data_IF_405399255653
#
_entry.id   IF_405399255653
#
_cell.length_a   1.000
_cell.length_b   1.000
_cell.length_c   1.000
_cell.angle_alpha   90.00
_cell.angle_beta   90.00
_cell.angle_gamma   90.00
#
_symmetry.space_group_name_H-M   'P 1'
#
loop_
_entity.id
_entity.type
_entity.pdbx_description
1 polymer ?
#
# COMPACT_ATOMS: atom_id res chain seq x y z
N UNK A 1 -68.76 1.58 5.75
CA UNK A 1 -67.64 1.74 6.69
C UNK A 1 -66.20 0.78 6.82
N UNK A 2 -65.44 0.77 5.82
CA UNK A 2 -64.08 0.78 5.95
C UNK A 2 -63.32 1.00 5.02
N UNK A 3 -62.28 2.42 5.27
CA UNK A 3 -61.45 2.96 4.31
C UNK A 3 -59.80 1.80 4.25
N UNK A 4 -59.65 1.84 3.05
CA UNK A 4 -58.45 0.69 2.80
C UNK A 4 -57.46 2.18 3.12
N UNK A 5 -56.44 1.71 3.99
CA UNK A 5 -55.41 2.98 4.63
C UNK A 5 -54.36 2.32 3.43
N UNK A 6 -53.77 2.47 2.21
CA UNK A 6 -52.83 2.28 1.53
C UNK A 6 -51.29 3.06 2.13
N UNK A 7 -50.72 2.52 3.11
CA UNK A 7 -49.31 2.81 3.48
C UNK A 7 -48.62 2.35 2.25
N UNK A 8 -47.78 3.21 1.63
CA UNK A 8 -47.10 3.75 0.71
C UNK A 8 -45.53 3.70 1.48
N UNK A 9 -45.02 2.36 1.91
CA UNK A 9 -43.45 2.36 1.76
C UNK A 9 -42.76 2.86 1.25
N UNK A 10 -42.07 4.16 1.39
CA UNK A 10 -40.96 4.38 0.50
C UNK A 10 -39.53 3.40 0.94
N UNK A 11 -39.28 2.48 0.10
CA UNK A 11 -37.65 1.75 0.24
C UNK A 11 -36.95 3.18 0.27
N UNK A 12 -36.41 3.51 1.42
CA UNK A 12 -35.20 4.26 0.95
C UNK A 12 -34.02 3.51 0.82
N UNK A 13 -33.87 3.10 -0.71
CA UNK A 13 -32.66 2.32 -1.09
C UNK A 13 -31.26 2.92 -0.97
N UNK A 14 -30.87 2.81 0.27
CA UNK A 14 -29.49 3.32 1.05
C UNK A 14 -28.64 2.97 -0.03
N UNK A 15 -28.47 3.62 -1.21
CA UNK A 15 -27.28 3.09 -1.98
C UNK A 15 -25.92 3.46 -1.39
N UNK A 16 -25.36 2.48 -0.42
CA UNK A 16 -24.86 2.85 0.93
C UNK A 16 -22.57 2.70 -0.51
N UNK A 17 -22.63 3.41 -1.12
CA UNK A 17 -21.19 4.07 -1.79
C UNK A 17 -19.98 3.68 -0.58
N UNK A 18 -20.02 2.53 -0.60
CA UNK A 18 -18.44 2.15 0.00
C UNK A 18 -17.10 3.33 -1.08
N UNK A 19 -17.08 4.30 0.12
CA UNK A 19 -15.86 5.08 -0.13
C UNK A 19 -14.49 4.57 0.24
N UNK A 20 -14.24 3.64 -0.46
CA UNK A 20 -12.37 3.15 -0.95
C UNK A 20 -11.66 4.27 -1.09
N UNK A 21 -10.27 4.60 -0.63
CA UNK A 21 -9.38 4.85 -0.79
C UNK A 21 -8.92 6.03 -0.80
N UNK A 22 -8.75 7.06 -0.48
CA UNK A 22 -7.37 8.46 0.31
C UNK A 22 -6.80 8.04 1.65
N UNK A 23 -5.49 8.70 2.04
CA UNK A 23 -5.55 8.64 3.03
C UNK A 23 -6.44 9.65 4.03
N UNK A 24 -7.22 9.50 5.06
CA UNK A 24 -7.73 10.09 5.68
C UNK A 24 -7.75 11.50 5.89
N UNK A 25 -8.33 12.37 5.76
CA UNK A 25 -8.74 14.40 6.02
C UNK A 25 -7.77 14.39 7.09
N UNK A 26 -6.59 15.04 6.80
CA UNK A 26 -6.10 15.58 8.14
C UNK A 26 -4.82 14.08 8.62
N UNK A 27 -4.56 13.36 8.30
CA UNK A 27 -4.08 12.26 8.61
C UNK A 27 -2.59 12.50 9.18
N UNK A 28 -1.81 13.28 8.14
CA UNK A 28 -0.42 13.96 8.33
C UNK A 28 -0.41 15.26 8.68
N UNK A 29 -1.72 15.77 9.40
CA UNK A 29 -1.58 17.29 9.04
C UNK A 29 -0.61 17.73 11.27
N UNK A 30 0.66 18.03 10.80
CA UNK A 30 1.28 18.34 11.57
C UNK A 30 2.61 18.24 11.56
N UNK A 31 3.06 17.22 10.43
CA UNK A 31 4.26 16.60 9.91
C UNK A 31 4.66 18.33 9.73
N UNK A 32 4.59 19.06 9.41
CA UNK A 32 5.20 20.45 8.64
C UNK A 32 6.42 20.69 9.51
N UNK A 33 7.47 20.63 8.71
CA UNK A 33 8.74 20.60 9.64
C UNK A 33 9.33 20.02 10.30
N UNK A 34 8.56 18.51 10.36
CA UNK A 34 8.85 17.70 11.42
C UNK A 34 10.15 16.82 10.77
N UNK A 35 11.26 16.15 11.20
CA UNK A 35 12.33 15.77 10.85
C UNK A 35 13.09 15.04 12.39
N UNK A 36 13.62 13.90 11.74
CA UNK A 36 14.55 12.97 12.65
C UNK A 36 13.44 12.13 13.55
N UNK A 37 13.76 12.11 14.76
CA UNK A 37 12.75 11.37 15.89
C UNK A 37 11.28 12.33 16.04
N UNK A 38 11.55 13.56 15.65
CA UNK A 38 10.01 14.21 15.66
C UNK A 38 9.32 13.96 14.78
N UNK A 39 9.73 13.61 13.65
CA UNK A 39 8.59 13.19 12.42
C UNK A 39 8.47 11.46 13.12
N UNK A 40 9.48 10.78 13.59
CA UNK A 40 9.43 9.17 13.64
C UNK A 40 8.12 9.20 14.54
N UNK A 41 8.01 9.82 15.88
CA UNK A 41 7.51 9.89 17.11
C UNK A 41 6.23 10.25 16.28
N UNK A 42 5.99 11.80 15.86
CA UNK A 42 4.74 11.68 15.00
C UNK A 42 3.98 10.57 14.43
N UNK A 43 4.57 10.25 13.38
CA UNK A 43 4.49 9.01 12.28
C UNK A 43 3.61 8.05 13.56
N UNK A 44 4.44 7.39 14.22
CA UNK A 44 4.33 6.30 15.08
C UNK A 44 2.97 6.45 16.12
N UNK A 45 2.48 7.67 16.12
CA UNK A 45 1.38 8.09 17.22
C UNK A 45 0.02 7.83 16.15
N UNK A 46 0.30 8.84 14.70
CA UNK A 46 -0.57 8.66 13.67
C UNK A 46 -1.05 7.20 13.43
N UNK A 47 -0.12 6.11 13.27
CA UNK A 47 -0.01 4.84 12.62
C UNK A 47 -0.86 3.84 14.03
N UNK A 48 -0.40 4.04 15.36
CA UNK A 48 -1.08 3.71 16.51
C UNK A 48 -2.71 4.20 16.52
N UNK A 49 -2.83 5.20 16.34
CA UNK A 49 -4.27 5.95 16.09
C UNK A 49 -5.49 5.03 15.63
N UNK A 50 -6.01 4.57 16.49
CA UNK A 50 -6.97 3.54 15.74
C UNK A 50 -6.84 2.15 15.34
N UNK A 51 -5.39 2.11 15.22
CA UNK A 51 -5.09 0.94 14.95
C UNK A 51 -6.26 -0.79 15.28
N UNK A 52 -5.88 -1.50 14.05
CA UNK A 52 -7.10 -2.93 14.76
C UNK A 52 -6.31 -4.03 14.25
N UNK A 53 -5.76 -4.52 15.04
CA UNK A 53 -5.17 -5.77 14.50
C UNK A 53 -5.37 -6.85 14.14
N UNK A 54 -5.13 -7.78 13.04
CA UNK A 54 -5.37 -8.67 11.99
C UNK A 54 -4.93 -9.82 12.42
N UNK A 55 -6.00 -10.93 12.92
CA UNK A 55 -5.09 -12.58 13.41
C UNK A 55 -4.07 -12.89 11.95
N UNK A 56 -2.95 -13.35 12.66
CA UNK A 56 -2.14 -14.07 11.93
C UNK A 56 -3.17 -14.92 10.48
N UNK A 57 -4.34 -15.88 11.70
CA UNK A 57 -5.15 -16.94 10.71
C UNK A 57 -6.02 -15.96 9.75
N UNK A 58 -6.17 -14.69 9.93
CA UNK A 58 -7.24 -14.22 8.91
C UNK A 58 -6.33 -13.39 7.88
N UNK A 59 -5.04 -12.79 8.05
CA UNK A 59 -4.50 -12.39 7.23
C UNK A 59 -4.20 -12.82 6.05
N UNK A 60 -4.43 -14.11 5.64
CA UNK A 60 -3.71 -15.01 4.42
C UNK A 60 -5.78 -14.81 3.47
N UNK A 61 -6.34 -14.40 3.97
CA UNK A 61 -7.67 -13.92 3.17
C UNK A 61 -7.42 -12.87 2.98
N UNK A 62 -6.74 -11.99 3.49
CA UNK A 62 -6.77 -10.41 3.01
C UNK A 62 -5.63 -10.36 2.28
N UNK A 63 -4.46 -11.55 2.23
CA UNK A 63 -3.38 -11.17 1.44
C UNK A 63 -4.03 -11.45 0.22
N UNK A 64 -5.04 -12.26 -0.06
CA UNK A 64 -5.32 -12.37 -1.52
C UNK A 64 -6.25 -10.76 -2.25
N UNK A 65 -6.93 -9.61 -1.57
CA UNK A 65 -6.95 -8.57 -1.84
C UNK A 65 -5.81 -7.66 -2.04
N UNK A 66 -4.81 -7.39 -0.86
CA UNK A 66 -4.20 -6.85 -1.27
C UNK A 66 -2.88 -6.74 -1.87
N UNK A 67 -2.36 -8.02 -2.54
CA UNK A 67 -1.32 -8.69 -2.97
C UNK A 67 -2.09 -9.15 -4.54
N UNK A 68 -3.40 -8.68 -4.77
CA UNK A 68 -4.42 -9.17 -6.14
C UNK A 68 -3.77 -9.03 -7.19
N UNK A 69 -3.85 -9.87 -8.41
CA UNK A 69 -2.66 -9.83 -9.87
C UNK A 69 -3.97 -8.65 -10.61
N UNK A 70 -3.54 -7.36 -11.34
CA UNK A 70 -4.74 -6.41 -11.31
C UNK A 70 -4.91 -6.85 -13.09
N UNK A 71 -3.99 -7.76 -13.22
CA UNK A 71 -4.55 -8.68 -14.50
C UNK A 71 -4.59 -9.70 -15.28
N UNK A 72 -4.81 -10.16 -13.66
CA UNK A 72 -5.61 -12.00 -14.02
C UNK A 72 -6.61 -11.74 -12.57
N UNK A 73 -7.87 -11.45 -12.40
CA UNK A 73 -8.54 -11.83 -11.56
C UNK A 73 -8.67 -13.06 -10.99
N UNK A 74 -8.70 -13.11 -9.74
CA UNK A 74 -8.62 -14.25 -8.73
C UNK A 74 -7.16 -14.49 -8.47
N UNK A 75 -6.49 -14.40 -8.76
CA UNK A 75 -4.95 -14.49 -9.08
C UNK A 75 -4.07 -13.28 -7.68
N UNK A 76 -3.14 -13.74 -7.22
CA UNK A 76 -1.78 -13.04 -6.28
C UNK A 76 -0.74 -12.74 -6.85
N UNK A 77 -0.28 -11.91 -7.00
CA UNK A 77 1.26 -12.12 -7.25
C UNK A 77 2.48 -12.14 -6.19
N UNK A 78 3.42 -13.10 -6.33
CA UNK A 78 4.02 -13.62 -5.15
C UNK A 78 5.36 -12.55 -4.68
N UNK A 79 5.93 -12.25 -3.95
CA UNK A 79 6.86 -10.69 -3.85
C UNK A 79 7.92 -11.38 -4.24
N UNK A 80 8.58 -12.01 -4.06
CA UNK A 80 10.01 -12.53 -4.65
C UNK A 80 10.11 -13.15 -5.94
N UNK A 81 9.33 -13.78 -6.24
CA UNK A 81 9.38 -14.26 -7.49
C UNK A 81 8.37 -13.74 -8.97
N UNK A 82 7.65 -12.36 -8.36
CA UNK A 82 6.47 -11.82 -9.28
C UNK A 82 5.82 -12.63 -10.00
N UNK A 83 5.45 -14.16 -9.70
CA UNK A 83 4.82 -14.89 -10.67
C UNK A 83 3.06 -14.44 -10.04
N UNK A 84 2.48 -14.64 -11.03
CA UNK A 84 0.81 -14.34 -10.80
C UNK A 84 0.66 -15.91 -10.61
N UNK A 85 -0.31 -16.34 -9.33
CA UNK A 85 -0.84 -17.59 -9.03
C UNK A 85 -2.44 -17.72 -8.65
N UNK A 86 -2.84 -18.50 -8.74
CA UNK A 86 -4.43 -18.32 -7.94
C UNK A 86 -4.10 -18.09 -6.68
N UNK A 87 -5.15 -17.33 -6.18
CA UNK A 87 -5.20 -16.14 -4.76
C UNK A 87 -5.83 -17.41 -4.04
N UNK A 88 -6.58 -18.23 -4.20
CA UNK A 88 -7.60 -19.27 -3.53
C UNK A 88 -6.26 -19.87 -2.67
N UNK A 89 -6.66 -19.50 -1.33
CA UNK A 89 -5.76 -20.36 -0.05
C UNK A 89 -6.00 -22.09 -0.05
N UNK A 90 -5.08 -22.79 -0.29
CA UNK A 90 -5.11 -24.20 -0.31
C UNK A 90 -4.48 -24.73 0.91
N UNK A 91 -4.04 -24.63 1.86
CA UNK A 91 -3.16 -24.81 2.91
C UNK A 91 -2.10 -24.23 2.86
N UNK A 92 -1.74 -23.18 2.46
CA UNK A 92 -0.32 -23.18 1.93
C UNK A 92 0.68 -23.91 0.58
N UNK A 93 -0.18 -24.67 0.14
CA UNK A 93 0.48 -25.14 -1.07
C UNK A 93 1.42 -24.58 -2.03
N UNK A 94 0.19 -23.53 -2.55
CA UNK A 94 0.47 -22.68 -3.64
C UNK A 94 1.54 -21.74 -3.20
N UNK A 95 1.08 -20.62 -2.33
CA UNK A 95 1.71 -19.73 -1.94
C UNK A 95 1.20 -19.75 -0.45
N UNK A 96 2.53 -19.21 0.22
CA UNK A 96 2.95 -19.20 2.24
C UNK A 96 2.55 -17.41 2.17
N UNK A 97 2.04 -17.56 3.68
CA UNK A 97 2.62 -15.63 4.08
C UNK A 97 3.98 -15.71 4.45
N UNK A 98 4.63 -15.09 3.93
CA UNK A 98 6.00 -14.01 4.13
C UNK A 98 6.12 -13.43 5.13
N UNK A 99 7.50 -13.09 5.93
CA UNK A 99 7.45 -11.94 6.88
C UNK A 99 8.03 -11.43 6.22
N UNK A 100 8.43 -10.39 6.07
CA UNK A 100 9.97 -9.49 5.22
C UNK A 100 10.72 -8.94 6.21
N UNK A 101 10.10 -8.88 7.74
CA UNK A 101 10.69 -8.79 8.82
C UNK A 101 10.67 -10.16 9.82
N UNK A 102 11.40 -11.40 9.36
CA UNK A 102 11.28 -12.72 9.36
C UNK A 102 11.03 -12.72 10.86
N UNK A 103 9.86 -13.74 11.31
CA UNK A 103 9.44 -14.31 12.84
C UNK A 103 10.49 -14.48 13.38
N UNK A 104 11.45 -15.34 13.19
CA UNK A 104 12.88 -15.25 13.94
C UNK A 104 13.56 -14.15 14.64
N UNK A 105 13.64 -13.09 13.84
CA UNK A 105 13.91 -12.10 14.44
C UNK A 105 12.99 -10.53 15.17
N UNK A 106 11.95 -11.19 14.79
CA UNK A 106 11.07 -10.31 16.26
C UNK A 106 10.45 -11.20 16.84
N UNK A 107 11.36 -12.26 17.26
CA UNK A 107 11.50 -13.32 18.49
C UNK A 107 9.93 -13.32 18.63
N UNK A 108 8.96 -13.74 18.29
CA UNK A 108 7.33 -13.73 18.56
C UNK A 108 7.45 -14.96 17.83
N UNK A 109 5.99 -15.81 18.79
CA UNK A 109 5.56 -17.15 18.06
C UNK A 109 3.77 -17.32 17.25
N UNK A 110 4.00 -17.45 15.98
CA UNK A 110 2.99 -16.75 15.60
C UNK A 110 1.87 -18.21 15.54
N UNK A 111 0.55 -18.32 15.80
CA UNK A 111 -0.32 -19.18 15.33
C UNK A 111 -1.57 -18.17 14.63
N UNK A 112 -2.43 -18.73 14.33
CA UNK A 112 -3.85 -18.64 13.71
C UNK A 112 -4.69 -17.43 14.76
N UNK A 113 -4.25 -17.44 15.52
CA UNK A 113 -5.04 -16.45 16.83
C UNK A 113 -4.28 -15.23 17.29
N UNK A 114 -2.39 -15.52 16.62
CA UNK A 114 -2.06 -14.25 16.54
C UNK A 114 -2.22 -12.84 16.15
N UNK A 115 -2.30 -11.90 17.16
CA UNK A 115 -2.43 -10.46 16.56
C UNK A 115 -1.61 -9.92 17.58
N UNK A 116 -0.43 -8.87 16.56
CA UNK A 116 0.24 -8.45 16.80
C UNK A 116 1.24 -8.22 15.60
N UNK A 117 3.09 -7.81 16.45
CA UNK A 117 3.94 -7.61 15.03
C UNK A 117 4.06 -8.96 13.61
N UNK A 118 3.94 -10.03 14.48
CA UNK A 118 3.74 -11.59 13.65
C UNK A 118 2.90 -11.91 12.42
N UNK A 119 1.53 -10.41 12.79
CA UNK A 119 0.21 -10.21 11.97
C UNK A 119 0.35 -9.42 11.08
N UNK A 120 0.37 -8.15 11.50
CA UNK A 120 1.04 -7.29 10.73
C UNK A 120 0.52 -6.79 8.96
N UNK A 121 -0.36 -6.89 8.47
CA UNK A 121 -0.74 -6.85 7.31
C UNK A 121 0.34 -6.13 6.51
N UNK A 122 1.06 -5.08 7.00
CA UNK A 122 2.25 -4.28 6.46
C UNK A 122 3.10 -4.65 5.94
N UNK A 123 3.40 -6.32 7.20
CA UNK A 123 5.09 -6.81 7.08
C UNK A 123 4.63 -8.10 6.59
N UNK A 124 3.53 -8.53 5.89
CA UNK A 124 3.14 -9.65 5.68
C UNK A 124 2.87 -9.49 3.92
N UNK A 125 3.36 -10.63 3.13
CA UNK A 125 3.17 -10.62 1.78
C UNK A 125 2.57 -12.30 1.12
N UNK A 126 2.49 -12.73 0.37
CA UNK A 126 1.91 -14.07 -0.22
C UNK A 126 3.72 -14.44 -1.17
N UNK A 127 4.16 -15.21 -0.93
CA UNK A 127 5.48 -15.98 -1.43
C UNK A 127 5.28 -16.96 -1.90
N UNK A 128 6.27 -17.54 -2.96
CA UNK A 128 6.08 -19.17 -3.27
C UNK A 128 6.54 -19.71 -2.04
N UNK A 129 6.25 -20.80 -1.40
CA UNK A 129 6.62 -21.86 -0.42
C UNK A 129 7.97 -22.05 -0.39
N UNK A 130 8.66 -22.75 -1.31
CA UNK A 130 10.05 -22.65 -1.66
C UNK A 130 11.01 -21.71 -1.97
N UNK A 131 10.67 -20.80 -2.67
CA UNK A 131 11.32 -19.61 -2.35
C UNK A 131 11.41 -18.78 -0.86
N UNK A 132 10.29 -18.44 -0.23
CA UNK A 132 10.32 -18.30 1.09
C UNK A 132 10.71 -19.18 1.83
N UNK A 133 11.52 -20.51 2.07
CA UNK A 133 11.89 -21.08 2.50
C UNK A 133 13.40 -21.19 2.57
N UNK A 134 13.37 -20.54 1.37
CA UNK A 134 14.91 -20.48 0.84
C UNK A 134 15.86 -19.67 1.62
N UNK A 135 14.70 -18.36 1.32
CA UNK A 135 15.40 -17.25 2.28
C UNK A 135 15.49 -17.20 3.57
N UNK A 136 14.78 -17.95 4.10
CA UNK A 136 14.94 -18.51 5.87
C UNK A 136 14.50 -16.89 6.32
N UNK A 137 15.88 -16.88 7.26
CA UNK A 137 15.80 -15.58 8.04
C UNK A 137 17.02 -14.66 7.73
N UNK A 138 17.05 -14.65 6.06
CA UNK A 138 18.31 -13.94 5.24
C UNK A 138 17.87 -12.29 5.29
N UNK A 139 19.00 -11.60 5.55
CA UNK A 139 18.56 -9.92 5.54
C UNK A 139 19.25 -9.73 4.43
N UNK A 140 18.11 -8.22 4.44
CA UNK A 140 18.12 -7.78 2.57
C UNK A 140 19.77 -6.85 2.91
N UNK A 141 20.43 -7.44 1.39
CA UNK A 141 21.69 -6.97 0.95
C UNK A 141 21.54 -6.45 -0.31
N UNK A 142 22.65 -6.21 -0.86
CA UNK A 142 22.63 -5.83 -2.20
C UNK A 142 23.66 -7.70 -2.92
N UNK A 143 24.22 -8.13 -2.17
CA UNK A 143 24.91 -9.21 -2.38
C UNK A 143 23.87 -10.27 -1.76
N UNK A 144 24.03 -11.74 -2.70
CA UNK A 144 23.21 -13.08 -2.59
C UNK A 144 24.66 -13.90 -1.40
N UNK A 145 24.28 -14.15 -0.49
CA UNK A 145 25.17 -14.99 0.67
C UNK A 145 24.26 -15.97 1.26
N UNK A 146 25.21 -16.74 2.24
CA UNK A 146 24.50 -17.67 3.09
C UNK A 146 23.65 -17.09 3.95
N UNK A 147 24.20 -15.60 4.50
CA UNK A 147 23.01 -15.14 5.04
C UNK A 147 22.31 -13.72 4.65
N UNK A 148 22.51 -13.34 3.63
CA UNK A 148 21.88 -12.64 2.72
C UNK A 148 20.85 -12.92 1.37
N UNK A 149 19.57 -12.35 1.36
CA UNK A 149 19.16 -12.34 0.21
C UNK A 149 18.81 -10.83 -0.43
N UNK A 150 18.77 -11.25 -2.37
CA UNK A 150 18.64 -10.15 -3.04
C UNK A 150 17.46 -10.64 -3.66
N UNK A 151 16.94 -9.92 -3.49
CA UNK A 151 15.13 -9.60 -3.91
C UNK A 151 15.33 -9.41 -5.62
N UNK A 152 14.44 -9.59 -6.19
CA UNK A 152 13.98 -8.74 -8.29
C UNK A 152 14.19 -7.60 -7.48
N UNK A 153 14.76 -6.52 -8.67
CA UNK A 153 14.89 -5.14 -8.67
C UNK A 153 13.01 -4.55 -8.49
N UNK A 154 12.11 -4.97 -8.92
CA UNK A 154 10.83 -4.20 -8.32
C UNK A 154 9.80 -4.64 -7.04
N UNK A 155 10.85 -4.94 -6.26
CA UNK A 155 10.22 -4.97 -4.73
C UNK A 155 11.06 -4.11 -4.01
N UNK A 156 12.60 -3.63 -4.35
CA UNK A 156 13.70 -3.87 -3.12
C UNK A 156 12.64 -2.46 -2.65
N UNK A 157 12.05 -1.17 -3.12
CA UNK A 157 11.41 -0.50 -2.53
C UNK A 157 10.20 -0.83 -1.96
N UNK A 158 9.44 -2.17 -2.06
CA UNK A 158 8.41 -1.97 -1.70
C UNK A 158 9.20 -2.75 -0.13
N UNK A 159 10.08 -3.59 0.03
CA UNK A 159 10.61 -4.01 0.85
C UNK A 159 11.34 -3.26 1.96
N UNK A 160 11.58 -1.88 1.30
CA UNK A 160 12.74 -0.76 1.93
C UNK A 160 11.57 -0.53 3.15
N UNK A 161 10.56 0.12 1.95
CA UNK A 161 8.84 0.69 3.00
C UNK A 161 8.27 0.19 3.50
N UNK A 162 8.26 -1.35 3.79
CA UNK A 162 7.40 -2.53 5.07
C UNK A 162 8.80 -2.19 6.22
N UNK A 163 9.82 -2.51 5.69
CA UNK A 163 10.99 -2.18 6.82
C UNK A 163 11.10 -1.20 7.57
N UNK A 164 10.97 0.27 6.56
CA UNK A 164 11.05 1.40 7.47
C UNK A 164 10.00 1.33 8.65
N UNK A 165 8.52 0.97 7.89
CA UNK A 165 7.34 1.37 8.87
C UNK A 165 6.97 0.42 10.04
N UNK A 166 7.89 -0.67 9.88
CA UNK A 166 7.39 -2.04 11.04
C UNK A 166 9.18 -0.89 12.34
N UNK A 167 9.45 -0.40 11.99
CA UNK A 167 10.31 0.75 13.04
C UNK A 167 10.04 1.83 13.74
N UNK A 168 8.80 2.26 12.86
CA UNK A 168 8.38 3.53 13.43
C UNK A 168 6.90 2.69 14.05
N UNK A 169 5.89 1.66 13.71
CA UNK A 169 5.00 0.80 14.50
C UNK A 169 5.66 0.33 15.67
N UNK A 170 6.44 -0.80 15.29
CA UNK A 170 7.33 -0.85 16.68
C UNK A 170 8.50 -0.30 16.73
N UNK A 171 8.55 0.57 18.44
CA UNK A 171 10.38 1.52 18.77
C UNK A 171 11.15 0.09 19.16
N UNK A 172 10.86 -0.85 19.52
CA UNK A 172 11.78 -1.57 19.97
C UNK A 172 12.71 -2.19 18.92
N UNK A 173 11.82 -2.05 17.50
CA UNK A 173 12.86 -2.89 16.22
C UNK A 173 13.62 -1.97 15.40
N UNK A 174 14.88 -2.22 15.17
CA UNK A 174 16.02 -1.72 14.45
C UNK A 174 16.35 -1.98 13.44
N UNK A 175 16.70 -1.00 12.21
CA UNK A 175 17.58 -1.36 11.04
C UNK A 175 18.82 -0.82 11.60
N UNK A 176 19.68 -1.90 11.04
CA UNK A 176 21.63 -1.79 11.37
C UNK A 176 22.10 -1.82 10.17
N UNK A 177 23.04 -1.60 10.36
CA UNK A 177 24.41 -1.76 9.38
C UNK A 177 24.93 -2.69 9.24
N UNK A 178 25.03 -3.86 9.90
CA UNK A 178 25.50 -5.05 10.10
C UNK A 178 24.57 -6.49 9.95
N UNK A 179 25.58 -7.64 10.39
CA UNK A 179 24.87 -8.90 10.36
C UNK A 179 23.57 -8.40 11.50
N UNK A 180 22.02 -8.50 11.16
CA UNK A 180 21.57 -8.28 12.28
C UNK A 180 21.30 -9.71 13.18
N UNK A 181 20.69 -9.15 14.81
CA UNK A 181 20.19 -9.98 16.18
C UNK A 181 18.90 -10.05 15.81
N UNK A 182 18.32 -10.75 16.52
CA UNK A 182 17.17 -10.38 17.10
C UNK A 182 16.49 -9.16 17.17
N UNK A 183 15.26 -8.28 17.05
CA UNK A 183 14.91 -7.19 16.53
C UNK A 183 15.67 -6.32 15.82
N UNK A 184 16.40 -6.59 15.24
CA UNK A 184 17.59 -5.79 14.17
C UNK A 184 17.07 -6.77 12.59
N UNK A 185 17.40 -5.55 11.81
CA UNK A 185 17.02 -5.98 10.48
C UNK A 185 17.91 -5.41 9.26
N UNK A 186 18.23 -5.88 8.45
CA UNK A 186 18.73 -5.33 6.61
C UNK A 186 19.84 -4.74 7.61
N UNK A 187 20.24 -3.97 5.67
CA UNK A 187 21.35 -2.82 6.04
C UNK A 187 20.39 -1.86 5.65
N UNK A 188 20.30 -0.44 6.68
CA UNK A 188 19.84 0.50 6.46
C UNK A 188 20.47 1.29 5.20
N UNK A 189 21.45 1.11 4.82
CA UNK A 189 21.98 1.90 3.59
C UNK A 189 21.61 1.10 2.16
N UNK A 190 21.31 0.04 2.45
CA UNK A 190 20.67 -1.08 1.21
C UNK A 190 19.35 -0.12 1.05
N UNK A 191 18.79 -0.13 2.19
CA UNK A 191 17.08 -0.23 2.40
C UNK A 191 17.08 1.56 1.57
N UNK A 192 17.73 2.49 1.94
CA UNK A 192 17.71 3.43 1.98
C UNK A 192 17.91 3.68 -0.17
N UNK A 193 19.02 2.88 -0.73
CA UNK A 193 19.34 2.78 -1.69
C UNK A 193 18.22 2.01 -2.86
N UNK A 194 17.65 1.49 -2.06
CA UNK A 194 16.54 0.38 -2.78
C UNK A 194 15.37 1.34 -2.43
N UNK A 195 14.57 2.12 -1.84
CA UNK A 195 13.61 3.16 -1.43
C UNK A 195 14.05 4.17 -2.96
N UNK A 196 15.01 4.31 -3.04
CA UNK A 196 15.52 5.17 -4.44
C UNK A 196 15.19 4.77 -6.06
N UNK A 197 15.79 3.64 -5.88
CA UNK A 197 15.82 2.73 -7.10
C UNK A 197 14.61 2.52 -7.80
N UNK A 198 13.41 2.20 -6.65
CA UNK A 198 12.50 1.88 -6.56
C UNK A 198 11.29 2.07 -5.88
N UNK A 199 10.87 3.51 -6.62
CA UNK A 199 10.01 4.35 -6.05
C UNK A 199 8.55 3.74 -6.10
N UNK A 200 7.89 4.29 -5.13
CA UNK A 200 6.11 3.75 -4.66
C UNK A 200 5.53 3.37 -6.34
N UNK A 201 4.94 2.39 -6.66
CA UNK A 201 3.78 2.25 -7.48
C UNK A 201 2.42 2.10 -7.47
N UNK A 202 1.62 1.80 -8.28
CA UNK A 202 0.09 2.34 -7.95
C UNK A 202 -0.06 0.34 -7.13
N UNK A 203 0.85 -0.38 -7.46
CA UNK A 203 0.31 -1.87 -6.77
C UNK A 203 0.86 -1.80 -5.09
N UNK A 204 1.68 -1.25 -4.51
CA UNK A 204 1.93 -0.40 -3.48
C UNK A 204 0.56 0.17 -2.99
N UNK A 205 0.30 1.21 -3.55
CA UNK A 205 -0.63 2.25 -2.94
C UNK A 205 -2.11 1.44 -3.14
N UNK A 206 -2.57 0.71 -3.89
CA UNK A 206 -3.32 0.04 -3.51
C UNK A 206 -3.24 -1.23 -2.35
N UNK A 207 -2.11 -1.68 -2.25
CA UNK A 207 -1.69 -2.46 -0.80
C UNK A 207 -2.20 -1.86 0.31
N UNK A 208 -1.95 -0.55 0.46
CA UNK A 208 -1.88 0.39 1.30
C UNK A 208 -3.41 0.92 1.62
N UNK A 209 -4.06 0.60 0.74
CA UNK A 209 -5.49 1.68 0.92
C UNK A 209 -6.31 -0.12 1.49
N UNK A 210 -6.03 -1.23 0.81
CA UNK A 210 -6.43 -2.43 1.17
C UNK A 210 -6.65 -2.83 2.75
N UNK A 211 -5.20 -2.78 2.93
CA UNK A 211 -4.87 -2.63 4.38
C UNK A 211 -5.69 -2.15 5.30
N UNK A 212 -5.85 -0.55 4.51
CA UNK A 212 -5.61 0.53 5.81
C UNK A 212 -7.73 0.02 6.32
N UNK A 213 -7.89 -0.50 5.13
CA UNK A 213 -9.71 -0.87 5.17
C UNK A 213 -9.92 -1.96 6.60
N UNK A 214 -8.63 -3.21 6.56
CA UNK A 214 -8.65 -3.69 7.59
C UNK A 214 -8.33 -3.04 8.94
N UNK A 215 -7.00 -2.68 8.93
CA UNK A 215 -6.29 -2.76 10.18
C UNK A 215 -6.39 -0.97 10.37
N UNK A 216 -6.99 -0.26 10.06
CA UNK A 216 -7.18 1.02 10.07
C UNK A 216 -6.02 1.66 10.60
N UNK A 217 -4.61 1.41 10.24
CA UNK A 217 -3.11 2.36 10.04
C UNK A 217 -2.66 2.10 8.14
N UNK A 218 -1.79 3.10 8.20
CA UNK A 218 -1.38 3.26 6.72
C UNK A 218 0.42 2.90 6.75
N UNK A 219 0.97 2.84 5.99
CA UNK A 219 2.28 2.86 5.79
C UNK A 219 2.50 4.22 5.62
N UNK A 220 3.36 5.26 5.92
CA UNK A 220 3.71 6.66 5.51
C UNK A 220 4.34 6.75 4.70
N UNK A 221 5.30 5.86 4.37
CA UNK A 221 6.82 5.93 3.63
C UNK A 221 5.88 5.31 2.15
N UNK A 222 4.63 4.86 2.32
CA UNK A 222 4.17 4.35 0.42
C UNK A 222 3.41 5.54 0.22
N UNK A 223 2.78 6.45 1.31
CA UNK A 223 1.64 7.79 1.41
C UNK A 223 2.60 9.12 1.16
N UNK A 224 4.07 8.78 1.59
CA UNK A 224 4.78 10.13 1.83
C UNK A 224 6.45 9.44 1.58
N UNK A 225 6.90 9.14 0.62
CA UNK A 225 8.01 8.53 0.25
C UNK A 225 8.81 9.55 0.83
N UNK A 226 8.92 10.92 0.47
CA UNK A 226 9.54 11.46 1.14
C UNK A 226 9.77 11.70 2.92
N UNK A 227 9.13 11.35 3.34
CA UNK A 227 9.74 10.99 4.65
C UNK A 227 10.33 10.68 4.92
N UNK A 228 11.20 9.44 4.05
CA UNK A 228 12.45 8.71 4.61
C UNK A 228 13.63 9.27 4.51
N UNK A 229 13.40 10.18 3.67
CA UNK A 229 14.31 11.70 3.95
C UNK A 229 14.39 12.28 5.32
N UNK A 230 13.74 12.63 5.16
CA UNK A 230 13.30 13.56 6.69
C UNK A 230 13.49 12.88 7.48
N UNK A 231 12.91 11.45 8.08
CA UNK A 231 13.54 10.63 9.60
C UNK A 231 14.97 10.27 9.29
N UNK A 232 15.35 9.64 8.61
CA UNK A 232 16.99 9.46 8.80
C UNK A 232 17.86 10.87 8.00
N UNK A 233 17.38 12.17 8.46
CA UNK A 233 17.88 13.38 8.43
C UNK A 233 19.06 13.18 7.12
N UNK A 234 18.05 12.51 5.97
CA UNK A 234 19.28 12.47 4.56
C UNK A 234 19.10 13.94 3.83
N UNK A 235 20.50 14.69 4.10
CA UNK A 235 20.71 15.93 3.29
C UNK A 235 20.69 15.45 1.71
N UNK A 236 20.91 14.35 1.03
CA UNK A 236 21.06 13.94 -0.13
C UNK A 236 19.75 13.46 -0.85
N UNK A 237 18.80 12.85 -0.19
CA UNK A 237 17.81 12.80 -0.61
C UNK A 237 16.76 13.76 -0.94
N UNK A 238 16.74 14.75 -0.60
CA UNK A 238 15.54 16.29 -0.50
C UNK A 238 16.35 16.22 -2.06
N UNK A 239 15.82 15.18 -3.32
CA UNK A 239 15.43 15.14 -4.42
C UNK A 239 14.05 15.78 -4.53
N UNK A 240 14.04 16.94 -5.28
CA UNK A 240 12.57 17.95 -5.80
C UNK A 240 11.82 17.10 -7.02
N UNK A 241 11.96 15.69 -6.95
CA UNK A 241 11.28 15.07 -7.62
C UNK A 241 10.48 13.89 -7.43
N UNK A 242 10.24 14.33 -6.19
CA UNK A 242 9.12 13.34 -6.03
C UNK A 242 7.80 13.71 -6.43
N UNK A 243 7.02 12.75 -7.66
CA UNK A 243 6.13 13.36 -7.57
C UNK A 243 4.94 13.29 -6.79
N UNK A 244 4.12 14.28 -6.95
CA UNK A 244 3.15 14.56 -5.92
C UNK A 244 1.79 14.60 -6.08
N UNK A 245 1.64 13.83 -7.05
CA UNK A 245 0.55 13.40 -7.93
C UNK A 245 0.32 11.81 -8.49
N UNK A 246 -0.48 11.04 -8.13
CA UNK A 246 -0.98 9.78 -9.09
C UNK A 246 -2.20 9.05 -8.49
N UNK A 247 -2.36 8.24 -10.30
CA UNK A 247 -3.62 7.91 -9.68
C UNK A 247 -3.81 6.27 -9.24
N UNK A 248 -3.96 5.14 -9.14
CA UNK A 248 -4.49 3.98 -9.17
C UNK A 248 -5.61 3.42 -8.15
N UNK A 249 -5.70 2.20 -8.20
CA UNK A 249 -4.95 1.05 -8.98
C UNK A 249 -4.93 1.26 -10.78
N UNK A 250 -3.53 1.17 -11.45
CA UNK A 250 -3.70 0.79 -12.53
C UNK A 250 -2.63 0.15 -12.83
N UNK A 251 -3.66 -0.90 -13.76
CA UNK A 251 -4.13 -0.88 -14.29
C UNK A 251 -5.44 -0.94 -13.17
N UNK A 252 -6.90 -0.34 -13.62
CA UNK A 252 -7.87 -0.27 -12.89
C UNK A 252 -9.12 -1.00 -13.53
N UNK A 253 -10.15 -1.48 -12.71
CA UNK A 253 -11.26 -1.53 -12.70
C UNK A 253 -12.21 -1.05 -12.62
N UNK A 254 -12.70 -0.86 -11.59
CA UNK A 254 -14.16 -0.71 -11.20
C UNK A 254 -14.31 1.17 -10.95
N UNK A 255 -12.58 1.80 -10.12
CA UNK A 255 -12.28 3.06 -9.73
C UNK A 255 -11.18 3.66 -9.99
N UNK A 256 -10.98 4.55 -10.10
CA UNK A 256 -9.79 5.28 -9.80
C UNK A 256 -9.13 6.25 -8.58
N UNK A 257 -8.54 6.06 -7.91
CA UNK A 257 -8.17 6.92 -6.76
C UNK A 257 -7.59 7.84 -7.26
N UNK A 258 -7.49 9.25 -6.80
CA UNK A 258 -6.35 10.19 -6.85
C UNK A 258 -5.68 10.98 -5.65
N UNK A 259 -4.30 10.87 -5.25
CA UNK A 259 -3.50 11.35 -4.71
C UNK A 259 -3.11 12.45 -4.87
N UNK A 260 -3.32 13.24 -4.55
CA UNK A 260 -2.55 14.99 -4.81
C UNK A 260 -2.64 15.74 -3.36
N UNK A 261 -1.40 16.50 -3.30
CA UNK A 261 -1.31 17.55 -2.28
C UNK A 261 -1.82 18.58 -2.84
N UNK A 262 -2.61 18.87 -4.08
CA UNK A 262 -3.44 20.03 -4.26
C UNK A 262 -4.51 19.85 -4.01
N UNK A 263 -5.74 20.49 -3.82
CA UNK A 263 -7.22 20.28 -4.19
C UNK A 263 -7.91 21.03 -5.41
N UNK A 264 -7.69 20.04 -6.54
CA UNK A 264 -8.66 19.57 -7.40
C UNK A 264 -10.10 20.05 -7.40
N UNK A 265 -10.49 20.61 -8.59
CA UNK A 265 -12.14 21.06 -8.20
C UNK A 265 -13.00 20.16 -9.39
N UNK A 266 -12.54 19.71 -10.39
CA UNK A 266 -13.00 18.91 -11.91
C UNK A 266 -11.57 17.93 -12.25
N UNK A 267 -12.39 16.61 -12.92
CA UNK A 267 -11.77 15.82 -14.03
C UNK A 267 -12.40 15.36 -14.53
N UNK A 268 -11.57 15.04 -16.13
CA UNK A 268 -11.86 15.03 -17.21
C UNK A 268 -10.98 13.18 -17.88
N UNK A 269 -11.79 12.70 -18.13
CA UNK A 269 -10.74 11.10 -18.25
C UNK A 269 -10.85 11.28 -20.07
N UNK A 270 -9.83 11.21 -21.09
CA UNK A 270 -9.94 11.14 -22.32
C UNK A 270 -9.64 10.10 -22.96
N UNK A 271 -10.05 9.33 -23.59
CA UNK A 271 -9.76 8.03 -24.57
C UNK A 271 -8.30 8.41 -25.50
N UNK A 272 -7.24 7.79 -26.07
CA UNK A 272 -6.09 7.95 -26.94
C UNK A 272 -6.50 8.78 -28.09
N UNK A 273 -7.38 9.08 -28.55
CA UNK A 273 -7.33 10.12 -29.34
C UNK A 273 -7.97 11.62 -29.08
N UNK A 274 -7.90 11.57 -27.59
CA UNK A 274 -8.44 12.90 -26.83
C UNK A 274 -10.02 13.51 -26.86
N UNK A 275 -10.33 12.67 -26.65
CA UNK A 275 -11.94 13.15 -26.96
C UNK A 275 -12.23 12.86 -25.41
N UNK A 276 -13.23 13.55 -24.16
CA UNK A 276 -13.38 13.32 -23.12
C UNK A 276 -14.66 12.41 -23.53
N UNK A 277 -14.50 11.27 -22.46
CA UNK A 277 -14.86 10.37 -22.22
C UNK A 277 -16.38 10.51 -20.90
N UNK A 278 -15.42 11.07 -20.01
CA UNK A 278 -16.13 10.95 -18.68
C UNK A 278 -15.63 12.20 -18.38
N UNK A 279 -16.38 13.31 -17.28
CA UNK A 279 -16.22 14.48 -16.55
C UNK A 279 -17.24 14.66 -15.33
N UNK A 280 -16.36 15.66 -14.44
CA UNK A 280 -16.76 15.73 -13.30
C UNK A 280 -16.12 16.11 -12.16
N UNK A 281 -17.06 16.82 -11.10
CA UNK A 281 -16.45 17.80 -9.91
C UNK A 281 -15.97 17.01 -8.87
N UNK A 282 -15.13 16.88 -8.00
CA UNK A 282 -14.37 16.37 -6.87
C UNK A 282 -15.40 16.46 -5.81
N UNK A 283 -16.12 16.00 -4.83
CA UNK A 283 -16.89 15.18 -3.82
C UNK A 283 -15.71 14.55 -2.82
N UNK A 284 -15.31 13.20 -3.17
CA UNK A 284 -14.14 12.57 -2.45
C UNK A 284 -13.33 12.07 -4.06
N UNK A 285 -12.16 12.07 -3.46
CA UNK A 285 -10.61 11.76 -4.70
C UNK A 285 -11.34 10.91 -5.40
N UNK A 286 -12.10 9.89 -5.82
CA UNK A 286 -12.33 8.30 -6.37
C UNK A 286 -13.42 8.88 -7.65
N UNK A 287 -12.93 8.36 -8.98
CA UNK A 287 -13.56 8.22 -10.13
C UNK A 287 -13.57 7.18 -10.45
N UNK A 288 -15.27 6.85 -10.25
CA UNK A 288 -15.52 5.55 -10.83
C UNK A 288 -15.48 5.76 -12.41
N UNK A 289 -15.07 4.37 -12.82
CA UNK A 289 -14.99 3.91 -13.84
C UNK A 289 -16.44 3.39 -14.85
N UNK A 290 -17.54 3.27 -13.95
CA UNK A 290 -18.50 2.52 -15.00
C UNK A 290 -18.29 3.08 -16.07
N UNK A 291 -19.25 2.50 -17.22
CA UNK A 291 -19.35 2.67 -18.24
C UNK A 291 -18.22 2.79 -19.38
N UNK A 292 -17.05 2.95 -18.64
CA UNK A 292 -15.60 3.34 -20.09
C UNK A 292 -15.29 1.58 -20.13
N UNK A 293 -14.89 1.36 -21.47
CA UNK A 293 -14.54 0.21 -21.83
C UNK A 293 -13.08 -0.12 -21.65
N UNK A 294 -12.64 -1.23 -21.50
CA UNK A 294 -11.32 -1.74 -21.36
C UNK A 294 -10.62 -0.88 -22.28
N UNK A 295 -9.28 -0.41 -22.06
CA UNK A 295 -8.09 0.49 -22.81
C UNK A 295 -7.57 1.03 -22.32
N UNK A 296 -6.47 2.15 -22.80
CA UNK A 296 -5.56 3.32 -22.07
C UNK A 296 -6.59 4.61 -22.36
N UNK A 297 -6.44 5.43 -21.44
CA UNK A 297 -7.26 6.73 -20.64
C UNK A 297 -5.49 7.45 -20.03
N UNK A 298 -6.50 8.94 -20.49
CA UNK A 298 -5.37 9.97 -20.10
C UNK A 298 -6.44 10.52 -19.01
N UNK A 299 -6.25 10.68 -17.38
CA UNK A 299 -7.24 11.44 -16.53
C UNK A 299 -6.54 12.58 -16.56
N UNK A 300 -7.33 14.02 -16.50
CA UNK A 300 -6.87 15.33 -16.66
C UNK A 300 -7.41 15.75 -14.77
N UNK A 301 -6.68 16.25 -14.37
CA UNK A 301 -7.26 17.02 -12.73
C UNK A 301 -6.90 18.41 -12.91
N UNK A 302 -7.89 18.85 -12.74
CA UNK A 302 -7.85 20.76 -12.90
C UNK A 302 -8.14 21.24 -11.60
N UNK A 303 -7.79 22.50 -11.10
CA UNK A 303 -8.09 23.56 -10.48
C UNK A 303 -7.91 24.87 -11.44
N UNK A 304 -8.39 25.88 -10.41
CA UNK A 304 -8.55 27.22 -11.38
C UNK A 304 -7.39 27.28 -12.44
N UNK A 305 -6.18 26.95 -12.55
CA UNK A 305 -4.68 27.44 -13.05
C UNK A 305 -4.23 26.86 -13.82
N UNK A 306 -4.21 25.26 -12.81
CA UNK A 306 -3.14 23.80 -13.66
C UNK A 306 -4.11 22.65 -14.02
N UNK A 307 -3.32 22.05 -14.80
CA UNK A 307 -4.18 20.99 -15.52
C UNK A 307 -3.06 19.89 -15.01
N UNK A 308 -3.37 18.92 -14.76
CA UNK A 308 -1.88 17.30 -15.07
C UNK A 308 -2.42 16.50 -15.07
N UNK A 309 -1.78 15.81 -16.11
CA UNK A 309 -2.51 15.43 -16.80
C UNK A 309 -1.36 13.69 -16.31
N UNK A 310 -2.38 12.24 -16.23
CA UNK A 310 -1.74 11.28 -15.74
C UNK A 310 -2.35 9.67 -16.24
N UNK A 311 -1.64 8.90 -17.46
CA UNK A 311 -2.11 8.13 -17.58
C UNK A 311 -3.07 6.55 -16.56
N UNK A 312 -3.68 6.13 -17.53
CA UNK A 312 -4.08 5.33 -16.68
C UNK A 312 -4.77 3.76 -17.67
N UNK A 313 -4.66 2.69 -17.58
CA UNK A 313 -5.11 1.75 -18.28
C UNK A 313 -6.82 1.12 -17.33
N UNK A 314 -7.57 0.62 -18.05
CA UNK A 314 -8.77 0.22 -17.80
C UNK A 314 -8.82 -1.12 -18.11
N UNK A 315 -8.56 -2.05 -17.10
CA UNK A 315 -8.68 -3.62 -17.26
C UNK A 315 -10.34 -4.07 -17.17
#
# INVERSE_FOLDING_TARGET
MYKNLLILFHLAVINTVISFGQIPTDYYKGTEGLTGTELETFLRNVINEGFQGISYGDARYILDETDADPNIEGNVVLVYLGISVSGVWDSGITWNREHVWPQSLLNTDVSNSTIGVGSDLHNLKPADPAENSSRSNDYFDVEQTADTYVPRDEVKGDIARILFYMTVMYDYLELVNSAPLVYEMAKLDVLLSWHKADPVDDFERNRNEVIYSYQKNRNPFIDHPEFVAQVWNLTALNDKNYKTMYVYPNPARDYLHISATEGFQTFRILNMIGQTVKEGTFGEPIIPLDGLSKGKYIVQLINKETVSSLPFIIN
#
